data_IF_148372037838
#
_entry.id   IF_148372037838
#
_cell.length_a   1.000
_cell.length_b   1.000
_cell.length_c   1.000
_cell.angle_alpha   90.00
_cell.angle_beta   90.00
_cell.angle_gamma   90.00
#
_symmetry.space_group_name_H-M   'P 1'
#
loop_
_entity.id
_entity.type
_entity.pdbx_description
1 polymer ?
#
# COMPACT_ATOMS: atom_id res chain seq x y z
N UNK A 1 11.05 4.85 -16.14
CA UNK A 1 10.10 3.74 -15.96
C UNK A 1 9.56 4.25 -13.98
N UNK A 2 7.92 4.00 -14.67
CA UNK A 2 7.14 4.78 -13.71
C UNK A 2 6.83 5.32 -12.40
N UNK A 3 7.00 6.61 -12.10
CA UNK A 3 6.19 6.90 -10.76
C UNK A 3 4.79 6.40 -10.78
N UNK A 4 4.21 6.30 -9.95
CA UNK A 4 3.17 5.89 -9.68
C UNK A 4 2.21 7.00 -9.72
N UNK A 5 1.29 7.37 -10.60
CA UNK A 5 1.03 8.85 -10.72
C UNK A 5 -0.83 8.82 -10.85
N UNK A 6 -1.45 9.46 -10.94
CA UNK A 6 -2.86 10.26 -11.10
C UNK A 6 -3.21 8.84 -12.79
N UNK A 7 -2.37 9.37 -13.79
CA UNK A 7 -2.40 8.65 -14.87
C UNK A 7 -2.22 7.16 -15.22
N UNK A 8 -1.27 6.46 -14.30
CA UNK A 8 -0.98 5.20 -14.77
C UNK A 8 -2.13 4.49 -13.75
N UNK A 9 -2.52 5.34 -12.42
CA UNK A 9 -3.83 4.40 -11.89
C UNK A 9 -4.92 4.60 -12.70
N UNK A 10 -5.12 5.36 -13.50
CA UNK A 10 -6.47 5.34 -14.56
C UNK A 10 -6.11 4.60 -15.44
N UNK A 11 -5.00 4.47 -16.30
CA UNK A 11 -4.72 3.28 -17.20
C UNK A 11 -4.31 2.15 -16.68
N UNK A 12 -4.27 1.43 -15.27
CA UNK A 12 -4.54 0.46 -15.46
C UNK A 12 -5.68 -0.37 -14.85
N UNK A 13 -5.47 -1.26 -16.27
CA UNK A 13 -6.20 -2.33 -16.90
C UNK A 13 -6.79 -3.18 -15.60
N UNK A 14 -8.13 -3.71 -15.43
CA UNK A 14 -7.35 -5.15 -14.55
C UNK A 14 -7.98 -6.53 -15.35
N UNK A 15 -6.66 -7.49 -14.83
CA UNK A 15 -6.19 -8.54 -15.21
C UNK A 15 -7.57 -9.11 -14.93
N UNK A 16 -7.29 -10.71 -15.27
CA UNK A 16 -7.62 -11.93 -14.68
C UNK A 16 -7.93 -12.37 -13.31
N UNK A 17 -7.05 -11.96 -12.26
CA UNK A 17 -6.10 -11.61 -10.91
C UNK A 17 -5.47 -10.87 -10.25
N UNK A 18 -5.88 -10.45 -9.35
CA UNK A 18 -4.87 -9.19 -8.31
C UNK A 18 -3.93 -9.26 -8.90
N UNK A 19 -3.42 -7.59 -9.47
CA UNK A 19 -1.81 -7.59 -9.63
C UNK A 19 -1.24 -6.16 -8.52
N UNK A 20 -0.29 -6.28 -8.44
CA UNK A 20 0.40 -4.96 -7.66
C UNK A 20 1.52 -4.27 -8.45
N UNK A 21 1.25 -2.78 -8.70
CA UNK A 21 2.17 -2.08 -9.64
C UNK A 21 2.79 -1.00 -8.60
N UNK A 22 4.39 -1.76 -8.82
CA UNK A 22 5.33 -1.45 -7.50
C UNK A 22 5.84 0.21 -7.80
N UNK A 23 5.84 1.05 -7.33
CA UNK A 23 6.37 2.18 -7.44
C UNK A 23 7.94 2.43 -7.73
N UNK A 24 8.49 3.12 -8.41
CA UNK A 24 10.11 3.11 -8.93
C UNK A 24 10.77 3.52 -7.75
N UNK A 25 9.97 5.49 -7.42
CA UNK A 25 10.84 6.43 -6.41
C UNK A 25 10.66 5.85 -4.95
N UNK A 26 9.47 5.40 -4.87
CA UNK A 26 9.42 4.10 -3.33
C UNK A 26 9.25 3.21 -2.73
N UNK A 27 10.50 2.61 -2.60
CA UNK A 27 10.33 0.96 -2.85
C UNK A 27 9.46 0.56 -1.78
N UNK A 28 8.91 -0.64 -1.81
CA UNK A 28 7.88 -1.20 -1.27
C UNK A 28 6.62 -0.23 -1.45
N UNK A 29 6.27 0.47 -1.99
CA UNK A 29 5.38 1.55 -2.03
C UNK A 29 4.49 0.50 -3.50
N UNK A 30 2.88 0.51 -3.27
CA UNK A 30 2.43 0.36 -4.68
C UNK A 30 0.82 0.00 -4.77
N UNK A 31 0.69 0.24 -5.55
CA UNK A 31 -1.16 0.32 -6.52
C UNK A 31 -1.52 -1.42 -6.56
N UNK A 32 -2.29 -1.92 -5.43
CA UNK A 32 -3.00 -3.08 -5.81
C UNK A 32 -4.34 -2.74 -6.74
N UNK A 33 -4.53 -3.53 -7.73
CA UNK A 33 -5.55 -2.91 -9.17
C UNK A 33 -6.19 -5.07 -8.64
N UNK A 34 -7.43 -4.40 -8.27
CA UNK A 34 -8.06 -5.66 -7.92
C UNK A 34 -8.84 -6.04 -9.28
N UNK A 35 -9.68 -7.48 -9.54
CA UNK A 35 -10.10 -8.33 -10.53
C UNK A 35 -11.62 -7.41 -10.68
N UNK A 36 -12.03 -7.14 -9.44
CA UNK A 36 -12.71 -6.08 -9.55
C UNK A 36 -13.06 -4.63 -9.70
N UNK A 37 -12.34 -4.13 -10.05
CA UNK A 37 -11.51 -2.67 -10.62
C UNK A 37 -11.42 -2.17 -9.31
N UNK A 38 -11.23 -2.25 -8.44
CA UNK A 38 -11.23 -1.28 -6.73
C UNK A 38 -9.43 -1.09 -6.85
N UNK A 39 -8.97 -0.49 -6.61
CA UNK A 39 -7.77 -0.20 -6.17
C UNK A 39 -7.50 0.18 -5.12
N UNK A 40 -6.00 -0.05 -4.78
CA UNK A 40 -5.67 0.30 -3.24
C UNK A 40 -4.01 0.49 -3.30
N UNK A 41 -3.71 1.62 -2.49
CA UNK A 41 -2.64 1.56 -2.10
C UNK A 41 -2.19 0.76 -0.77
N UNK A 42 -0.88 0.26 -0.94
CA UNK A 42 -0.68 -0.59 -0.17
C UNK A 42 1.16 -0.56 -0.01
N UNK A 43 1.76 -0.81 1.15
CA UNK A 43 3.36 -1.05 1.24
C UNK A 43 3.44 -2.37 1.55
N UNK A 44 4.81 -2.90 1.22
CA UNK A 44 5.09 -4.63 1.61
C UNK A 44 6.87 -4.17 1.94
N UNK A 45 6.88 -4.17 3.18
CA UNK A 45 8.32 -3.97 3.83
C UNK A 45 8.75 -5.48 4.63
N UNK A 46 9.73 -5.43 5.01
CA UNK A 46 10.41 -6.40 5.86
C UNK A 46 10.41 -6.05 7.31
N UNK A 47 9.61 -6.86 8.02
CA UNK A 47 10.26 -6.18 9.89
C UNK A 47 10.63 -7.47 10.43
N UNK A 48 10.88 -8.28 11.51
CA UNK A 48 11.42 -8.97 12.03
C UNK A 48 12.05 -10.38 11.35
N UNK A 49 12.69 -10.25 10.25
CA UNK A 49 12.70 -11.34 9.33
C UNK A 49 11.40 -11.81 8.46
N UNK A 50 10.22 -11.23 8.59
CA UNK A 50 9.44 -11.60 8.12
C UNK A 50 9.11 -10.23 7.00
N UNK A 51 8.29 -10.90 5.80
CA UNK A 51 7.54 -10.14 4.64
C UNK A 51 6.04 -9.70 5.22
N UNK A 52 5.89 -8.24 5.47
CA UNK A 52 4.66 -7.99 5.65
C UNK A 52 4.04 -7.04 4.64
N UNK A 53 2.88 -6.82 3.96
CA UNK A 53 2.44 -6.43 3.80
C UNK A 53 0.92 -5.00 4.36
N UNK A 54 0.96 -3.58 4.36
CA UNK A 54 0.02 -2.77 5.01
C UNK A 54 -0.98 -2.30 3.59
N UNK A 55 -2.25 -2.05 4.09
CA UNK A 55 -2.95 -1.62 3.28
C UNK A 55 -2.82 0.45 3.60
N UNK A 56 -2.85 0.83 2.90
CA UNK A 56 -2.66 2.49 2.94
C UNK A 56 -4.52 2.44 3.10
N UNK A 57 -4.82 1.93 1.96
CA UNK A 57 -6.59 2.92 1.79
C UNK A 57 -7.25 2.45 0.39
N UNK A 58 -8.20 2.80 -0.23
CA UNK A 58 -8.62 2.68 -1.66
C UNK A 58 -8.45 4.38 -2.42
N UNK A 59 -8.21 3.74 -3.35
CA UNK A 59 -7.83 4.79 -4.25
C UNK A 59 -9.46 5.37 -4.60
N UNK A 60 -9.53 7.00 -4.22
CA UNK A 60 -10.79 7.81 -4.39
C UNK A 60 -10.68 8.21 -3.33
N UNK A 61 -10.39 7.80 -1.93
CA UNK A 61 -10.35 8.11 -0.52
C UNK A 61 -8.55 8.87 -0.86
N UNK A 62 -8.45 7.89 -1.07
CA UNK A 62 -6.55 8.52 -1.34
C UNK A 62 -6.26 8.54 -2.75
N UNK A 63 -5.38 9.48 -2.63
CA UNK A 63 -4.65 10.02 -4.12
C UNK A 63 -3.32 9.02 -4.08
N UNK A 64 -2.76 9.05 -5.38
CA UNK A 64 -1.00 8.39 -5.63
C UNK A 64 -0.51 9.88 -4.63
N UNK A 65 -0.70 10.91 -4.27
CA UNK A 65 0.69 11.78 -3.63
C UNK A 65 -0.20 11.84 -1.90
N UNK A 66 -0.91 11.22 -1.94
CA UNK A 66 -1.24 11.19 -0.16
C UNK A 66 -0.97 9.78 0.12
N UNK A 67 -1.00 8.87 -0.79
CA UNK A 67 -0.42 7.79 -0.52
C UNK A 67 0.77 7.51 -0.16
N UNK A 68 1.57 7.86 -1.03
CA UNK A 68 2.84 7.91 -1.12
C UNK A 68 3.38 8.96 -0.19
N UNK A 69 2.84 9.73 0.39
CA UNK A 69 3.46 10.78 1.78
C UNK A 69 3.48 9.50 2.84
N UNK A 70 2.23 9.30 3.04
CA UNK A 70 1.53 8.00 3.98
C UNK A 70 2.63 7.24 4.23
N UNK A 71 2.99 6.08 2.56
CA UNK A 71 3.70 5.34 2.43
C UNK A 71 5.07 6.05 3.45
N UNK A 72 5.68 6.86 2.98
CA UNK A 72 7.02 7.10 3.52
C UNK A 72 6.87 7.33 4.55
N UNK A 73 5.87 8.08 5.95
CA UNK A 73 5.75 7.76 7.42
C UNK A 73 5.65 6.45 7.75
N UNK A 74 4.95 5.74 6.95
CA UNK A 74 4.95 3.99 7.48
C UNK A 74 6.02 3.43 7.24
N UNK A 75 6.62 3.65 6.35
CA UNK A 75 8.15 2.89 5.84
C UNK A 75 9.61 3.33 7.09
N UNK A 76 9.43 4.89 7.02
CA UNK A 76 10.24 5.61 8.17
C UNK A 76 9.76 4.56 9.83
N UNK A 77 8.74 4.69 9.70
CA UNK A 77 8.66 3.69 11.36
C UNK A 77 8.72 2.37 11.23
N UNK A 78 8.69 1.89 10.25
CA UNK A 78 9.24 -0.05 10.13
C UNK A 78 11.09 0.51 9.98
N UNK A 79 11.58 1.36 9.47
CA UNK A 79 13.09 1.66 9.67
C UNK A 79 13.86 2.01 10.88
N UNK A 80 12.38 2.51 12.02
CA UNK A 80 12.88 2.98 13.34
C UNK A 80 12.56 1.46 14.36
N UNK A 81 11.74 0.49 13.72
CA UNK A 81 11.44 -0.54 14.44
C UNK A 81 10.38 -0.88 14.91
N UNK A 82 9.67 0.06 13.85
CA UNK A 82 8.06 0.01 14.78
C UNK A 82 7.31 -1.16 13.26
N UNK A 83 6.60 -1.62 13.79
CA UNK A 83 5.62 -2.57 13.17
C UNK A 83 3.93 -2.18 13.00
N UNK A 84 4.05 -1.03 11.56
CA UNK A 84 2.62 -1.00 11.59
C UNK A 84 1.75 -1.48 11.09
N UNK A 85 1.73 -2.97 10.61
CA UNK A 85 1.30 -4.01 10.49
C UNK A 85 0.35 -4.33 11.65
N UNK A 86 1.34 -4.72 12.99
CA UNK A 86 1.23 -5.49 13.95
C UNK A 86 0.23 -4.70 14.40
N UNK A 87 0.06 -3.32 14.61
CA UNK A 87 -0.31 -1.91 15.23
C UNK A 87 -1.94 -1.89 14.60
N UNK A 88 -1.82 -2.35 12.68
CA UNK A 88 -3.43 -2.24 12.55
C UNK A 88 -4.30 -3.69 12.75
N UNK A 89 -3.59 -4.40 12.89
CA UNK A 89 -4.46 -5.66 13.08
C UNK A 89 -4.59 -6.24 14.40
N UNK A 90 -3.80 -5.34 15.48
CA UNK A 90 -4.27 -4.84 16.73
C UNK A 90 -5.76 -4.51 17.37
N UNK A 91 -5.36 -3.23 16.45
CA UNK A 91 -6.99 -1.90 16.37
C UNK A 91 -7.89 -2.76 15.79
N UNK A 92 -7.53 -3.30 14.31
CA UNK A 92 -9.12 -4.43 13.79
C UNK A 92 -9.35 -5.42 14.83
N UNK A 93 -8.59 -6.33 15.37
CA UNK A 93 -9.18 -6.58 16.52
C UNK A 93 -9.77 -6.42 17.50
N UNK A 94 -9.67 -5.20 17.74
CA UNK A 94 -10.17 -4.01 19.28
C UNK A 94 -11.82 -4.05 18.57
N UNK A 95 -11.97 -3.83 17.16
CA UNK A 95 -12.93 -3.30 16.80
C UNK A 95 -13.91 -4.60 16.85
N UNK A 96 -14.14 -5.57 16.87
CA UNK A 96 -14.54 -6.79 16.57
C UNK A 96 -15.50 -7.41 17.59
N UNK A 97 -15.50 -6.61 19.18
CA UNK A 97 -16.23 -7.13 20.02
C UNK A 97 -17.66 -6.42 19.97
#
# INVERSE_FOLDING_TARGET
>A
MAKITKRVVDTAETGTKDYVIWDDELPGFGLRVFVSGKRSYVIQYRSRGRSRRYTIGLHGIWTPETARREAKTQLGRVAHGDDPAEEREEDRKALTI
#
